data_IF_358697435876
#
_entry.id   IF_358697435876
#
_cell.length_a   1.000
_cell.length_b   1.000
_cell.length_c   1.000
_cell.angle_alpha   90.00
_cell.angle_beta   90.00
_cell.angle_gamma   90.00
#
_symmetry.space_group_name_H-M   'P 1'
#
loop_
_entity.id
_entity.type
_entity.pdbx_description
1 polymer ?
#
# COMPACT_ATOMS: atom_id res chain seq x y z
N UNK A 1 1.48 -18.02 -6.15
CA UNK A 1 1.79 -18.72 -4.82
C UNK A 1 1.87 -17.47 -4.56
N UNK A 2 1.09 -16.67 -3.36
CA UNK A 2 1.30 -15.51 -2.25
C UNK A 2 2.72 -15.80 -2.13
N UNK A 3 3.29 -16.85 -1.33
CA UNK A 3 4.30 -17.35 -0.16
C UNK A 3 5.86 -17.36 -1.61
N UNK A 4 5.47 -17.38 -3.03
CA UNK A 4 6.60 -16.76 -4.03
C UNK A 4 6.88 -15.94 -4.42
N UNK A 5 5.75 -14.98 -4.57
CA UNK A 5 5.72 -13.49 -5.09
C UNK A 5 6.34 -12.61 -3.60
N UNK A 6 6.22 -12.87 -1.98
CA UNK A 6 6.86 -12.89 -1.19
C UNK A 6 8.35 -12.71 -1.14
N UNK A 7 8.79 -13.87 -1.41
CA UNK A 7 10.43 -14.14 -1.29
C UNK A 7 10.54 -13.15 -2.72
N UNK A 8 10.49 -13.65 -3.46
CA UNK A 8 11.17 -12.53 -4.61
C UNK A 8 10.69 -11.00 -4.38
N UNK A 9 10.23 -10.74 -4.14
CA UNK A 9 9.90 -9.25 -3.26
C UNK A 9 10.65 -8.89 -2.57
N UNK A 10 10.35 -9.08 -1.70
CA UNK A 10 11.33 -9.39 -0.26
C UNK A 10 12.42 -9.83 0.31
N UNK A 11 13.08 -10.75 -0.17
CA UNK A 11 13.83 -11.73 0.21
C UNK A 11 13.62 -12.17 1.43
N UNK A 12 14.84 -11.66 2.52
CA UNK A 12 14.29 -11.96 4.24
C UNK A 12 13.41 -11.34 4.76
N UNK A 13 12.90 -10.11 4.23
CA UNK A 13 11.16 -9.46 4.49
C UNK A 13 10.31 -10.18 4.99
N UNK A 14 10.25 -11.54 3.47
CA UNK A 14 8.97 -12.47 3.66
C UNK A 14 8.99 -12.78 4.95
N UNK A 15 9.73 -13.16 5.84
CA UNK A 15 9.53 -13.52 7.01
C UNK A 15 8.82 -13.12 8.02
N UNK A 16 9.06 -11.99 7.90
CA UNK A 16 8.92 -10.73 8.74
C UNK A 16 7.08 -10.75 8.66
N UNK A 17 6.65 -10.31 7.19
CA UNK A 17 5.25 -10.51 6.31
C UNK A 17 4.86 -11.81 7.09
N UNK A 18 5.07 -12.79 6.75
CA UNK A 18 4.24 -14.44 7.19
C UNK A 18 4.33 -14.10 8.64
N UNK A 19 5.12 -13.51 9.35
CA UNK A 19 5.00 -13.41 11.46
C UNK A 19 4.32 -12.16 11.38
N UNK A 20 3.71 -10.93 10.60
CA UNK A 20 2.42 -10.37 10.80
C UNK A 20 1.22 -11.08 10.48
N UNK A 21 1.81 -11.91 9.24
CA UNK A 21 -0.27 -12.56 9.44
C UNK A 21 -0.58 -13.59 10.17
N UNK A 22 0.79 -14.28 10.87
CA UNK A 22 0.52 -15.10 11.99
C UNK A 22 -0.46 -14.81 13.44
N UNK A 23 0.20 -12.96 13.48
CA UNK A 23 -0.26 -12.92 14.82
C UNK A 23 -1.87 -11.82 14.57
N UNK A 24 -1.67 -11.76 13.04
CA UNK A 24 -3.59 -10.91 12.63
C UNK A 24 -3.65 -11.54 11.18
N UNK A 25 -4.43 -12.54 10.76
CA UNK A 25 -4.99 -13.29 9.45
C UNK A 25 -5.39 -12.16 8.56
N UNK A 26 -6.38 -11.12 9.32
CA UNK A 26 -6.73 -10.04 8.45
C UNK A 26 -6.17 -9.35 7.58
N UNK A 27 -4.38 -9.29 8.19
CA UNK A 27 -3.56 -8.59 6.94
C UNK A 27 -3.17 -9.58 6.28
N UNK A 28 -3.84 -10.97 5.65
CA UNK A 28 -3.74 -11.46 4.65
C UNK A 28 -4.59 -11.14 3.71
N UNK A 29 -5.38 -9.89 3.77
CA UNK A 29 -5.96 -9.77 2.86
C UNK A 29 -5.52 -8.62 1.80
N UNK A 30 -6.03 -9.14 0.55
CA UNK A 30 -5.48 -7.71 -0.31
C UNK A 30 -6.03 -6.24 -0.32
N UNK A 31 -5.30 -5.53 -0.67
CA UNK A 31 -5.27 -3.94 -0.61
C UNK A 31 -6.33 -3.73 -1.60
N UNK A 32 -6.68 -4.61 -2.56
CA UNK A 32 -7.16 -4.36 -3.36
C UNK A 32 -7.91 -5.48 -4.77
N UNK A 33 -8.80 -5.66 -5.32
CA UNK A 33 -8.47 -7.34 -6.23
C UNK A 33 -7.70 -6.55 -7.47
N UNK A 34 -7.25 -5.58 -8.11
CA UNK A 34 -6.71 -5.59 -9.03
C UNK A 34 -5.33 -5.75 -9.12
N UNK A 35 -5.06 -6.71 -8.25
CA UNK A 35 -3.53 -6.49 -7.21
C UNK A 35 -3.09 -7.78 -6.51
N UNK A 36 -1.83 -8.39 -6.37
CA UNK A 36 -1.63 -9.25 -5.21
C UNK A 36 -1.11 -8.57 -3.75
N UNK A 37 -1.10 -7.44 -4.17
CA UNK A 37 -0.60 -6.56 -2.68
C UNK A 37 -1.35 -7.17 -1.60
N UNK A 38 -1.14 -7.83 -0.11
CA UNK A 38 -1.78 -7.74 1.17
C UNK A 38 -1.42 -6.45 2.27
N UNK A 39 -2.06 -5.95 3.22
CA UNK A 39 -2.30 -5.39 3.99
C UNK A 39 -0.90 -5.68 5.02
N UNK A 40 -0.36 -7.34 4.76
CA UNK A 40 0.50 -7.28 5.51
C UNK A 40 2.15 -6.81 5.04
N UNK A 41 1.99 -6.60 3.73
CA UNK A 41 3.37 -6.31 3.15
C UNK A 41 3.27 -4.73 3.08
N UNK A 42 1.86 -4.39 3.21
CA UNK A 42 2.08 -2.66 3.46
C UNK A 42 2.94 -2.32 4.89
N UNK A 43 2.58 -2.65 5.88
CA UNK A 43 2.54 -2.89 7.29
C UNK A 43 4.09 -3.21 7.52
N UNK A 44 4.91 -4.06 6.59
CA UNK A 44 6.19 -4.02 7.00
C UNK A 44 6.97 -3.49 6.13
N UNK A 45 6.35 -2.29 4.69
CA UNK A 45 6.93 -1.34 4.58
C UNK A 45 7.06 -0.76 5.11
N UNK A 46 5.79 -0.32 6.13
CA UNK A 46 6.02 0.97 6.87
C UNK A 46 6.79 0.94 7.94
N UNK A 47 6.97 -0.12 8.56
CA UNK A 47 7.87 -0.27 9.71
C UNK A 47 9.57 -0.69 9.50
N UNK A 48 9.76 -0.90 7.85
CA UNK A 48 11.00 -1.47 7.77
C UNK A 48 11.91 -0.69 6.66
N UNK A 49 11.44 0.18 5.96
CA UNK A 49 11.23 0.45 4.56
C UNK A 49 11.03 2.06 3.99
N UNK A 50 10.97 2.66 5.50
CA UNK A 50 10.91 4.45 6.01
C UNK A 50 9.71 4.56 4.59
N UNK A 51 8.84 4.58 4.66
CA UNK A 51 7.60 4.97 3.63
C UNK A 51 6.59 6.15 4.43
N UNK A 52 6.95 7.09 4.65
CA UNK A 52 6.29 8.64 5.67
C UNK A 52 5.21 8.83 4.80
N UNK A 53 4.59 8.55 3.25
CA UNK A 53 3.75 9.01 2.47
C UNK A 53 3.34 8.00 1.81
N UNK A 54 2.19 8.31 1.42
CA UNK A 54 1.56 7.39 0.44
C UNK A 54 2.14 6.83 -0.42
N UNK A 55 2.61 8.16 -1.32
CA UNK A 55 3.29 7.88 -2.31
C UNK A 55 4.37 7.03 -2.26
N UNK A 56 5.27 6.81 -1.23
CA UNK A 56 6.17 5.66 -1.12
C UNK A 56 5.75 4.47 -1.44
N UNK A 57 4.60 4.40 -0.29
CA UNK A 57 3.91 2.92 -0.61
C UNK A 57 3.43 2.88 -1.96
N UNK A 58 2.43 3.55 -3.09
CA UNK A 58 2.29 2.88 -4.03
C UNK A 58 3.05 3.18 -5.17
N UNK A 59 4.31 3.79 -5.11
CA UNK A 59 4.93 3.92 -6.24
C UNK A 59 6.50 3.81 -6.21
N UNK A 60 6.91 3.21 -5.11
CA UNK A 60 8.65 3.43 -5.01
C UNK A 60 8.86 2.07 -4.37
N UNK A 61 7.82 1.39 -3.14
CA UNK A 61 8.22 0.37 -2.93
C UNK A 61 6.95 -0.62 -2.94
N UNK A 62 5.99 -0.80 -3.67
CA UNK A 62 4.95 -1.62 -4.13
C UNK A 62 5.13 -1.11 -5.80
N UNK A 63 4.50 -1.96 -6.95
CA UNK A 63 4.26 -1.17 -8.27
C UNK A 63 2.50 -0.92 -8.27
N UNK A 64 2.21 -0.91 -6.64
CA UNK A 64 0.68 -0.76 -6.81
C UNK A 64 -0.05 0.08 -8.59
N UNK A 65 0.55 1.31 -8.05
CA UNK A 65 0.08 2.39 -8.80
C UNK A 65 0.39 2.21 -10.71
N UNK A 66 1.21 0.96 -10.78
CA UNK A 66 1.10 0.77 -12.43
C UNK A 66 -0.24 -0.57 -12.64
N UNK A 67 -0.47 -1.31 -11.63
CA UNK A 67 -1.47 -1.79 -11.99
C UNK A 67 -3.09 -1.46 -11.40
N UNK A 68 -3.13 -0.75 -10.68
CA UNK A 68 -4.44 -0.47 -10.18
C UNK A 68 -4.97 0.89 -11.29
N UNK A 69 -6.41 0.71 -11.42
CA UNK A 69 -7.00 1.15 -12.67
C UNK A 69 -7.20 3.00 -11.88
N UNK A 70 -6.52 3.92 -12.79
CA UNK A 70 -6.82 5.11 -11.97
C UNK A 70 -8.09 5.79 -11.43
N UNK A 71 -9.15 5.07 -11.71
CA UNK A 71 -10.68 5.30 -11.27
C UNK A 71 -10.74 4.75 -9.90
N UNK A 72 -10.10 3.54 -9.75
CA UNK A 72 -10.15 3.16 -8.20
C UNK A 72 -8.41 3.30 -7.42
N UNK A 73 -8.00 4.38 -7.78
CA UNK A 73 -7.35 5.20 -6.60
C UNK A 73 -7.57 5.56 -5.44
N UNK A 74 -9.08 6.27 -5.62
CA UNK A 74 -9.44 6.65 -4.06
C UNK A 74 -9.21 5.08 -3.42
N UNK A 75 -10.13 4.31 -3.83
CA UNK A 75 -10.58 3.69 -2.87
C UNK A 75 -9.26 2.62 -2.37
N UNK A 76 -7.97 2.49 -3.59
CA UNK A 76 -7.01 1.84 -2.71
C UNK A 76 -5.88 2.96 -1.82
N UNK A 77 -5.94 4.35 -2.22
CA UNK A 77 -5.85 5.17 -1.16
C UNK A 77 -6.35 4.93 0.04
N UNK A 78 -7.71 4.86 0.22
CA UNK A 78 -8.21 4.83 1.35
C UNK A 78 -7.73 3.64 2.04
N UNK A 79 -7.74 2.31 1.41
CA UNK A 79 -7.63 0.78 2.58
C UNK A 79 -5.45 1.39 3.14
N UNK A 80 -4.91 1.99 1.94
CA UNK A 80 -4.04 1.89 2.44
C UNK A 80 -3.68 2.47 3.68
N UNK A 81 -3.79 3.73 3.14
CA UNK A 81 -4.28 5.07 4.19
C UNK A 81 -4.56 4.86 6.04
N UNK A 82 -5.85 4.25 5.77
CA UNK A 82 -6.22 3.83 7.01
C UNK A 82 -5.23 2.95 7.86
N UNK A 83 -4.35 1.83 6.89
CA UNK A 83 -3.15 1.41 7.99
C UNK A 83 -2.05 2.35 8.32
N UNK A 84 -1.74 3.19 7.90
CA UNK A 84 -0.91 4.23 7.70
C UNK A 84 -1.48 5.57 9.04
N UNK A 85 -2.70 5.29 9.31
CA UNK A 85 -3.34 5.95 10.28
C UNK A 85 -3.02 5.32 11.48
N UNK A 86 -2.85 4.19 11.31
CA UNK A 86 -3.18 3.39 12.78
C UNK A 86 -1.59 2.98 12.76
N UNK A 87 -0.85 3.11 11.85
CA UNK A 87 0.71 3.04 12.21
C UNK A 87 1.68 3.85 12.89
N UNK A 88 1.30 5.35 11.81
CA UNK A 88 1.94 6.35 12.66
C UNK A 88 0.63 7.37 13.48
N UNK A 89 -0.02 7.01 13.80
CA UNK A 89 -0.80 7.84 14.67
C UNK A 89 -0.86 8.87 13.79
N UNK A 90 -1.38 8.85 12.91
CA UNK A 90 -1.91 10.39 12.00
C UNK A 90 -3.54 10.74 12.56
N UNK A 91 -3.69 12.14 12.49
CA UNK A 91 -5.09 12.26 12.55
C UNK A 91 -5.68 12.02 11.59
N UNK A 92 -7.14 12.49 11.41
CA UNK A 92 -8.02 12.46 10.06
C UNK A 92 -7.73 13.61 9.13
N UNK A 93 -7.13 14.47 9.21
CA UNK A 93 -6.59 16.04 8.24
C UNK A 93 -5.79 15.43 7.77
N UNK A 94 -4.54 14.80 8.92
CA UNK A 94 -3.05 14.31 7.66
C UNK A 94 -3.17 12.86 6.78
N UNK A 95 -3.96 12.18 7.34
CA UNK A 95 -4.88 11.03 6.27
C UNK A 95 -5.62 11.45 5.55
N UNK A 96 -6.04 12.55 5.00
CA UNK A 96 -7.12 13.17 3.97
C UNK A 96 -5.61 13.69 3.42
N UNK A 97 -5.34 14.65 3.92
CA UNK A 97 -3.81 15.34 3.01
C UNK A 97 -2.89 14.47 2.33
N UNK A 98 -2.85 13.11 2.63
CA UNK A 98 -2.03 12.68 1.88
C UNK A 98 -2.64 11.44 0.91
N UNK A 99 -4.22 11.21 1.33
CA UNK A 99 -5.18 10.80 0.29
C UNK A 99 -5.31 11.55 -0.95
N UNK A 100 -5.29 12.85 -1.16
CA UNK A 100 -5.59 14.01 -1.69
C UNK A 100 -4.34 14.13 -2.43
N UNK A 101 -2.90 14.21 -1.84
CA UNK A 101 -1.31 14.27 -2.68
C UNK A 101 -1.29 13.12 -3.82
N UNK A 102 -1.83 11.75 -3.19
CA UNK A 102 -1.55 10.27 -3.87
C UNK A 102 -2.59 11.03 -5.43
N UNK A 103 -3.78 11.06 -4.80
CA UNK A 103 -4.91 11.49 -6.07
C UNK A 103 -4.33 12.60 -6.78
N UNK A 104 -3.88 13.77 -6.55
CA UNK A 104 -3.29 14.55 -7.35
C UNK A 104 -2.24 14.35 -8.18
N UNK A 105 -0.98 13.15 -7.61
CA UNK A 105 -0.10 12.67 -8.36
C UNK A 105 -0.89 11.87 -9.38
N UNK A 106 -1.81 10.74 -9.18
CA UNK A 106 -2.49 10.03 -10.37
C UNK A 106 -3.00 10.65 -11.09
N UNK A 107 -3.80 11.99 -10.87
CA UNK A 107 -4.23 12.85 -11.97
C UNK A 107 -3.47 13.32 -13.18
N UNK A 108 -2.17 13.98 -12.80
CA UNK A 108 -1.26 14.21 -13.78
C UNK A 108 -0.54 12.89 -14.34
N UNK A 109 -0.75 11.71 -13.77
CA UNK A 109 0.03 11.03 -14.51
C UNK A 109 -1.15 10.28 -15.73
N UNK A 110 -2.34 10.49 -15.90
CA UNK A 110 -3.63 10.17 -16.39
C UNK A 110 -4.21 11.30 -17.34
N UNK A 111 -3.83 12.52 -16.82
CA UNK A 111 -4.17 13.55 -17.37
C UNK A 111 -4.59 13.85 -18.97
N UNK A 112 -3.53 12.81 -19.90
CA UNK A 112 -3.72 12.56 -21.04
C UNK A 112 -4.98 11.99 -21.84
N UNK A 113 -5.15 10.90 -20.59
CA UNK A 113 -6.45 9.84 -20.80
C UNK A 113 -7.59 10.38 -20.59
N UNK A 114 -8.61 10.05 -21.95
CA UNK A 114 -9.77 10.68 -21.90
C UNK A 114 -10.73 10.00 -20.92
#
# INVERSE_FOLDING_TARGET
DISDHLYQQYGKGAIYIINLIKKDESLKERVIDENDFIYAEILYVLRYEMSPHLIDVFCRRTEMSLWIHHRRALEAAENVAKIMQKEYSWDNETKNEEIQRYLDYVKKCVSFIP
#
